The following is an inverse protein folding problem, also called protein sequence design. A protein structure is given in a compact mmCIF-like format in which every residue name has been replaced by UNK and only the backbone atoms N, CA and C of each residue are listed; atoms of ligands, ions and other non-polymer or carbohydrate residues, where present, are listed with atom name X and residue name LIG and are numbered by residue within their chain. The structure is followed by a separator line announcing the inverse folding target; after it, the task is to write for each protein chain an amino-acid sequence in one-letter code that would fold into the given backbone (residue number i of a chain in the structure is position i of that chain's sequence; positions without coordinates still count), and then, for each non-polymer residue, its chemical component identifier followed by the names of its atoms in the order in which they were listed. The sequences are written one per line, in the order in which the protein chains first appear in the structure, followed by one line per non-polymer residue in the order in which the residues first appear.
data_IF_028893430074
#
_entry.id   IF_028893430074
#
_cell.length_a   1.000
_cell.length_b   1.000
_cell.length_c   1.000
_cell.angle_alpha   90.00
_cell.angle_beta   90.00
_cell.angle_gamma   90.00
#
_symmetry.space_group_name_H-M   'P 1'
#
loop_
_entity.id
_entity.type
_entity.pdbx_description
1 polymer ?
#
# COMPACT_ATOMS: atom_id res chain seq x y z
N UNK A 1 -11.70 -44.27 -11.41
CA UNK A 1 -10.69 -42.87 -11.28
C UNK A 1 -12.26 -42.28 -11.34
N UNK A 2 -12.57 -41.64 -9.95
CA UNK A 2 -13.64 -40.54 -9.50
C UNK A 2 -12.81 -39.01 -10.34
N UNK A 3 -13.58 -39.28 -11.75
CA UNK A 3 -13.42 -37.42 -11.82
C UNK A 3 -14.41 -37.33 -11.11
N UNK A 4 -14.01 -36.64 -9.99
CA UNK A 4 -15.21 -35.54 -8.92
C UNK A 4 -15.12 -34.63 -9.72
N UNK A 5 -16.72 -34.33 -9.79
CA UNK A 5 -17.52 -33.21 -10.57
C UNK A 5 -17.28 -32.19 -9.82
N UNK A 6 -16.08 -31.33 -9.83
CA UNK A 6 -16.11 -29.96 -9.37
C UNK A 6 -17.04 -28.63 -9.78
N UNK A 7 -17.88 -28.08 -9.49
CA UNK A 7 -18.92 -27.17 -9.61
C UNK A 7 -17.97 -26.08 -8.87
N UNK A 8 -17.33 -25.00 -9.88
CA UNK A 8 -16.58 -24.09 -9.36
C UNK A 8 -17.45 -22.12 -10.26
N UNK A 9 -17.74 -21.51 -9.18
CA UNK A 9 -18.04 -20.05 -9.55
C UNK A 9 -17.09 -19.32 -9.12
N UNK A 10 -16.74 -18.49 -10.01
CA UNK A 10 -15.93 -17.59 -10.14
C UNK A 10 -16.84 -15.91 -9.64
N UNK A 11 -15.62 -15.23 -8.69
CA UNK A 11 -16.73 -13.85 -8.83
C UNK A 11 -15.39 -12.68 -8.63
N UNK A 12 -15.32 -11.72 -9.34
CA UNK A 12 -14.46 -10.72 -8.95
C UNK A 12 -15.17 -9.52 -7.79
N UNK A 13 -13.85 -9.13 -7.16
CA UNK A 13 -14.38 -8.58 -5.95
C UNK A 13 -13.49 -7.50 -5.88
N UNK A 14 -13.92 -6.39 -5.53
CA UNK A 14 -12.80 -5.20 -5.40
C UNK A 14 -11.66 -5.12 -4.43
N UNK A 15 -10.59 -4.95 -4.82
CA UNK A 15 -9.09 -5.13 -3.88
C UNK A 15 -8.78 -4.37 -2.87
N UNK A 16 -8.25 -4.18 -1.52
CA UNK A 16 -8.54 -3.41 -0.46
C UNK A 16 -9.78 -2.87 0.42
N UNK A 17 -10.70 -3.63 -0.18
CA UNK A 17 -12.07 -3.35 0.67
C UNK A 17 -12.49 -4.26 2.16
N UNK A 18 -11.04 -4.80 2.74
CA UNK A 18 -11.69 -5.55 4.20
C UNK A 18 -12.34 -6.82 3.76
N UNK A 19 -12.02 -7.54 2.83
CA UNK A 19 -12.61 -8.90 2.02
C UNK A 19 -11.89 -9.86 2.82
N UNK A 20 -12.16 -9.85 3.93
CA UNK A 20 -10.95 -11.20 4.65
C UNK A 20 -10.05 -12.38 4.15
N UNK A 21 -10.82 -13.30 3.24
CA UNK A 21 -10.46 -13.82 2.18
C UNK A 21 -9.86 -13.80 1.22
N UNK A 22 -9.74 -12.43 0.47
CA UNK A 22 -9.03 -12.11 -0.44
C UNK A 22 -7.70 -11.31 0.60
N UNK A 23 -8.28 -10.61 1.33
CA UNK A 23 -6.83 -9.93 2.76
C UNK A 23 -5.77 -10.83 2.99
N UNK A 24 -6.05 -12.49 3.33
CA UNK A 24 -5.84 -13.67 3.39
C UNK A 24 -4.42 -14.04 2.42
N UNK A 25 -5.45 -14.09 1.30
CA UNK A 25 -4.81 -14.45 -0.08
C UNK A 25 -3.49 -13.47 -0.57
N UNK A 26 -3.85 -12.14 -0.61
CA UNK A 26 -2.92 -11.33 -0.99
C UNK A 26 -1.92 -10.73 0.12
N UNK A 27 -2.10 -11.50 1.67
CA UNK A 27 -1.08 -11.24 2.35
C UNK A 27 0.11 -12.59 1.93
N UNK A 28 -0.74 -13.57 1.73
CA UNK A 28 0.62 -14.41 1.62
C UNK A 28 1.42 -14.79 0.21
N UNK A 29 0.45 -14.27 -0.77
CA UNK A 29 1.05 -14.05 -1.93
C UNK A 29 2.25 -12.62 -1.94
N UNK A 30 2.19 -12.31 -1.24
CA UNK A 30 3.02 -10.77 -0.62
C UNK A 30 4.45 -11.47 0.11
N UNK A 31 3.81 -12.57 0.87
CA UNK A 31 5.16 -13.11 1.21
C UNK A 31 5.92 -14.18 0.96
N UNK A 32 5.02 -14.79 -0.48
CA UNK A 32 5.75 -15.60 -1.32
C UNK A 32 6.70 -14.99 -2.19
N UNK A 33 6.26 -13.71 -2.53
CA UNK A 33 6.83 -12.35 -3.50
C UNK A 33 8.35 -11.92 -2.38
N UNK A 34 8.22 -11.45 -1.01
CA UNK A 34 9.16 -10.68 -0.55
C UNK A 34 10.48 -11.83 -0.25
N UNK A 35 10.76 -12.97 -0.36
CA UNK A 35 11.97 -14.38 -0.13
C UNK A 35 13.28 -13.68 -0.84
N UNK A 36 14.08 -13.47 -0.67
CA UNK A 36 15.30 -12.98 -1.38
C UNK A 36 15.90 -14.66 -2.21
N UNK A 37 15.84 -15.72 -1.64
CA UNK A 37 16.19 -17.14 -2.08
C UNK A 37 15.30 -17.53 -2.90
N UNK A 38 13.86 -16.53 -2.99
CA UNK A 38 12.58 -16.55 -4.25
C UNK A 38 13.24 -15.85 -5.30
N UNK A 39 13.82 -14.97 -5.17
CA UNK A 39 13.95 -14.27 -6.50
C UNK A 39 15.08 -14.89 -7.96
N UNK A 40 15.29 -14.28 -9.46
CA UNK A 40 15.61 -15.21 -10.15
C UNK A 40 17.28 -14.44 -9.49
N UNK A 41 18.12 -15.68 -10.01
CA UNK A 41 19.61 -15.17 -9.49
C UNK A 41 20.13 -14.22 -10.34
N UNK A 42 21.34 -13.31 -10.27
CA UNK A 42 21.64 -11.96 -10.93
C UNK A 42 21.72 -12.67 -12.36
N UNK A 43 22.41 -13.63 -12.39
CA UNK A 43 22.75 -14.25 -14.04
C UNK A 43 21.94 -14.56 -14.92
N UNK A 44 20.41 -14.36 -14.47
CA UNK A 44 19.16 -14.72 -15.06
C UNK A 44 18.34 -13.42 -15.33
N UNK A 45 19.26 -12.69 -14.54
CA UNK A 45 18.11 -10.79 -14.59
C UNK A 45 18.13 -11.14 -16.06
N UNK A 46 17.60 -9.81 -17.04
CA UNK A 46 18.28 -8.99 -18.00
C UNK A 46 19.25 -8.19 -17.45
N UNK A 47 20.34 -7.80 -18.74
CA UNK A 47 21.40 -7.34 -18.26
C UNK A 47 20.53 -5.67 -17.63
N UNK A 48 19.83 -5.16 -17.86
CA UNK A 48 19.53 -3.80 -17.31
C UNK A 48 18.91 -3.90 -15.79
N UNK A 49 18.68 -4.90 -15.45
CA UNK A 49 18.05 -4.78 -14.13
C UNK A 49 19.45 -6.18 -13.04
N UNK A 50 20.39 -6.21 -14.22
CA UNK A 50 21.78 -7.10 -13.04
C UNK A 50 22.96 -5.58 -12.52
N UNK A 51 22.51 -4.40 -12.84
CA UNK A 51 23.28 -3.24 -12.43
C UNK A 51 22.47 -2.42 -10.76
N UNK A 52 23.18 -2.63 -9.80
CA UNK A 52 22.45 -2.31 -8.80
C UNK A 52 21.77 -0.51 -8.32
N UNK A 53 21.99 -0.33 -9.45
CA UNK A 53 21.59 1.39 -9.49
C UNK A 53 20.16 1.32 -9.93
N UNK A 54 19.35 0.64 -9.30
CA UNK A 54 17.44 0.77 -9.90
C UNK A 54 17.10 2.07 -8.79
N UNK A 55 17.10 2.71 -10.37
CA UNK A 55 16.61 4.26 -9.40
C UNK A 55 15.02 4.58 -8.85
N UNK A 56 14.99 4.71 -7.74
CA UNK A 56 13.70 4.69 -7.02
C UNK A 56 12.54 5.06 -7.85
N UNK A 57 11.77 4.03 -7.85
CA UNK A 57 10.41 4.31 -8.24
C UNK A 57 9.69 5.27 -8.23
N UNK A 58 9.39 6.16 -9.02
CA UNK A 58 8.31 7.05 -9.14
C UNK A 58 7.49 7.33 -7.70
N UNK A 59 6.79 6.48 -7.72
CA UNK A 59 5.65 6.09 -6.78
C UNK A 59 6.04 5.84 -5.51
N UNK A 60 7.64 5.29 -5.23
CA UNK A 60 8.07 5.30 -3.45
C UNK A 60 8.11 6.73 -3.80
N UNK A 61 8.74 7.45 -4.24
CA UNK A 61 9.56 8.68 -4.23
C UNK A 61 8.35 9.94 -3.82
N UNK A 62 7.54 9.42 -4.82
CA UNK A 62 6.08 10.26 -4.38
C UNK A 62 5.57 10.16 -3.26
N UNK A 63 5.15 9.00 -2.96
CA UNK A 63 4.77 8.55 -1.43
C UNK A 63 5.33 8.66 -0.44
N UNK A 64 7.01 9.09 -0.24
CA UNK A 64 8.34 9.24 0.53
C UNK A 64 7.88 10.90 0.43
N UNK A 65 7.97 11.70 -0.50
CA UNK A 65 7.43 12.92 -0.52
C UNK A 65 5.83 13.47 0.51
N UNK A 66 5.04 12.72 -0.48
CA UNK A 66 3.53 13.13 0.37
C UNK A 66 3.87 12.94 2.23
N UNK A 67 4.45 12.07 2.12
CA UNK A 67 4.96 11.72 3.84
C UNK A 67 5.05 13.08 4.70
N UNK A 68 6.40 12.94 4.04
CA UNK A 68 7.54 14.51 4.32
C UNK A 68 6.18 16.12 3.91
N UNK A 69 5.58 16.20 3.04
CA UNK A 69 4.69 17.15 3.03
C UNK A 69 3.66 17.54 4.15
N UNK A 70 3.06 16.42 4.36
CA UNK A 70 2.10 16.24 5.37
C UNK A 70 2.37 16.28 6.63
N UNK A 71 4.36 15.68 7.24
CA UNK A 71 4.25 16.03 8.83
C UNK A 71 4.64 17.51 8.81
N UNK A 72 5.65 18.44 7.58
CA UNK A 72 5.96 19.42 7.53
C UNK A 72 4.30 20.79 7.21
N UNK A 73 3.23 20.46 6.97
CA UNK A 73 1.55 20.69 7.03
C UNK A 73 1.31 20.80 8.28
N UNK A 74 1.28 19.75 8.60
CA UNK A 74 0.58 19.59 10.47
C UNK A 74 1.49 20.36 10.74
N UNK A 75 2.63 20.55 11.19
CA UNK A 75 3.80 21.27 11.93
C UNK A 75 3.24 22.75 11.80
N UNK A 76 3.16 22.95 10.34
CA UNK A 76 2.98 24.75 10.24
C UNK A 76 1.59 24.69 10.57
N UNK A 77 0.37 23.93 10.41
CA UNK A 77 -0.83 23.93 10.93
C UNK A 77 -1.13 24.26 11.98
N UNK A 78 -0.12 23.45 13.12
CA UNK A 78 -0.46 23.26 14.31
C UNK A 78 -0.13 24.76 15.02
N UNK A 79 0.82 25.68 14.69
CA UNK A 79 1.69 27.14 14.71
C UNK A 79 0.53 27.83 14.70
N UNK A 80 -0.54 27.98 13.60
CA UNK A 80 -1.12 28.48 13.13
C UNK A 80 -2.24 29.51 14.00
N UNK A 81 -2.73 31.12 14.09
CA UNK A 81 -3.49 30.94 15.14
C UNK A 81 -5.27 30.57 14.88
N UNK A 82 -5.60 30.12 13.61
CA UNK A 82 -6.27 29.06 13.16
C UNK A 82 -6.63 27.84 13.71
N UNK A 83 -5.21 26.91 13.85
CA UNK A 83 -5.62 25.73 14.70
C UNK A 83 -5.83 25.72 15.93
N UNK A 84 -5.64 27.38 16.64
CA UNK A 84 -6.28 27.41 18.39
C UNK A 84 -7.73 27.75 18.19
N UNK A 85 -7.96 28.02 17.08
CA UNK A 85 -9.33 28.25 16.77
C UNK A 85 -10.51 26.83 16.60
N UNK A 86 -9.61 26.26 15.98
CA UNK A 86 -10.13 25.45 15.41
C UNK A 86 -10.17 23.47 16.04
N UNK A 87 -9.24 24.28 17.54
CA UNK A 87 -8.62 22.45 17.97
C UNK A 87 -9.97 22.24 18.56
N UNK A 88 -10.78 23.21 19.61
CA UNK A 88 -12.12 23.55 20.29
C UNK A 88 -13.22 22.76 19.70
N UNK A 89 -13.23 22.84 18.24
CA UNK A 89 -14.14 21.89 17.27
C UNK A 89 -14.34 20.55 17.70
N UNK A 90 -15.55 20.01 18.53
CA UNK A 90 -15.73 18.32 18.93
C UNK A 90 -15.51 17.87 17.96
N UNK A 91 -14.37 16.75 17.73
CA UNK A 91 -14.14 15.48 17.44
C UNK A 91 -15.29 14.75 16.79
N UNK A 92 -16.01 14.48 17.07
CA UNK A 92 -17.72 14.43 17.06
C UNK A 92 -18.76 14.69 16.11
N UNK A 93 -17.89 16.20 15.58
CA UNK A 93 -18.85 16.64 14.60
C UNK A 93 -19.02 16.02 13.13
N UNK A 94 -19.88 15.64 12.25
CA UNK A 94 -19.85 15.32 11.13
C UNK A 94 -19.31 15.46 9.94
N UNK A 95 -18.56 16.27 10.11
CA UNK A 95 -17.94 17.15 8.88
C UNK A 95 -16.48 16.56 9.13
N UNK A 96 -15.66 15.48 9.93
CA UNK A 96 -14.42 15.69 9.89
C UNK A 96 -14.29 14.43 9.29
N UNK A 97 -15.02 13.94 8.20
CA UNK A 97 -14.61 12.46 7.33
C UNK A 97 -14.29 13.05 5.74
N UNK A 98 -14.08 13.95 5.08
CA UNK A 98 -13.87 14.70 3.79
C UNK A 98 -12.61 15.14 3.78
#
# INVERSE_FOLDING_TARGET
RDDGDFNITLRWIPGHEGVQGNEHADQEAKKAAEGQHQNSPNRELPKYLRDSRLLCSATALKAAHKIKSKAHWKTIWEKSPRYARTRTIDPSMPFSNF
#
